data_IF_170320647583
#
_entry.id   IF_170320647583
#
_cell.length_a   1.000
_cell.length_b   1.000
_cell.length_c   1.000
_cell.angle_alpha   90.00
_cell.angle_beta   90.00
_cell.angle_gamma   90.00
#
_symmetry.space_group_name_H-M   'P 1'
#
loop_
_entity.id
_entity.type
_entity.pdbx_description
1 polymer ?
#
# COMPACT_ATOMS: atom_id res chain seq x y z
N UNK A 1 19.03 -16.21 -17.66
CA UNK A 1 17.61 -15.64 -18.93
C UNK A 1 16.44 -15.51 -18.34
N UNK A 2 16.57 -16.38 -17.05
CA UNK A 2 14.19 -16.23 -16.51
C UNK A 2 14.16 -15.09 -15.99
N UNK A 3 15.06 -14.34 -15.18
CA UNK A 3 15.10 -13.40 -14.33
C UNK A 3 14.43 -12.05 -14.73
N UNK A 4 15.39 -11.67 -16.61
CA UNK A 4 15.45 -10.64 -16.81
C UNK A 4 13.83 -10.68 -17.69
N UNK A 5 13.41 -11.77 -17.82
CA UNK A 5 12.15 -11.76 -18.30
C UNK A 5 10.97 -11.49 -17.59
N UNK A 6 10.86 -11.91 -15.80
CA UNK A 6 9.89 -11.72 -14.84
C UNK A 6 9.87 -10.20 -14.54
N UNK A 7 11.04 -9.76 -14.89
CA UNK A 7 11.56 -8.54 -14.59
C UNK A 7 10.25 -7.26 -15.48
N UNK A 8 10.45 -8.00 -16.52
CA UNK A 8 10.40 -7.54 -18.08
C UNK A 8 8.82 -7.59 -17.62
N UNK A 9 7.95 -8.46 -17.24
CA UNK A 9 6.62 -8.72 -16.93
C UNK A 9 6.10 -7.74 -15.63
N UNK A 10 6.83 -7.75 -14.99
CA UNK A 10 6.35 -6.79 -13.96
C UNK A 10 6.46 -5.51 -13.98
N UNK A 11 7.25 -4.89 -14.75
CA UNK A 11 7.17 -3.75 -15.24
C UNK A 11 6.06 -3.21 -16.51
N UNK A 12 5.71 -4.54 -17.30
CA UNK A 12 4.30 -4.10 -17.74
C UNK A 12 3.25 -4.04 -17.14
N UNK A 13 3.44 -5.43 -16.38
CA UNK A 13 2.42 -5.01 -15.44
C UNK A 13 1.77 -3.73 -14.72
N UNK A 14 3.09 -3.31 -14.41
CA UNK A 14 3.17 -1.84 -13.61
C UNK A 14 2.86 -0.78 -14.19
N UNK A 15 3.13 -0.50 -15.84
CA UNK A 15 2.72 0.67 -16.80
C UNK A 15 0.95 0.25 -16.91
N UNK A 16 0.63 -0.89 -17.16
CA UNK A 16 -1.05 -0.90 -17.29
C UNK A 16 -1.65 -0.95 -16.05
N UNK A 17 -0.93 -0.86 -14.80
CA UNK A 17 -1.76 0.01 -13.69
C UNK A 17 -1.78 1.08 -13.29
N UNK A 18 -0.87 1.77 -14.14
CA UNK A 18 -0.49 3.38 -14.20
C UNK A 18 -1.93 3.97 -14.88
N UNK A 19 -2.14 3.10 -15.67
CA UNK A 19 -3.05 3.64 -16.86
C UNK A 19 -4.17 3.38 -16.17
N UNK A 20 -4.79 2.30 -15.75
CA UNK A 20 -5.52 1.73 -15.31
C UNK A 20 -6.23 2.89 -13.93
N UNK A 21 -5.29 2.66 -12.64
CA UNK A 21 -5.52 4.08 -11.94
C UNK A 21 -5.56 5.17 -12.68
N UNK A 22 -5.36 5.81 -13.22
CA UNK A 22 -5.35 6.55 -13.84
C UNK A 22 -6.80 7.10 -14.33
N UNK A 23 -7.14 6.38 -15.37
CA UNK A 23 -8.76 5.82 -16.32
C UNK A 23 -9.79 5.91 -15.20
N UNK A 24 -9.51 5.31 -13.98
CA UNK A 24 -10.93 5.09 -12.75
C UNK A 24 -10.93 6.52 -11.69
N UNK A 25 -9.67 6.99 -11.87
CA UNK A 25 -9.79 8.71 -11.36
C UNK A 25 -10.39 9.01 -11.94
N UNK A 26 -10.42 9.23 -13.49
CA UNK A 26 -10.76 10.28 -14.41
C UNK A 26 -12.27 10.25 -14.84
N UNK A 27 -12.34 8.58 -14.83
CA UNK A 27 -13.69 8.39 -15.20
C UNK A 27 -14.97 7.96 -14.75
N UNK A 28 -14.37 6.84 -13.52
CA UNK A 28 -15.03 6.16 -12.50
C UNK A 28 -14.53 5.00 -12.95
N UNK A 29 -14.90 3.41 -12.18
CA UNK A 29 -14.71 2.24 -12.29
C UNK A 29 -15.18 1.69 -13.21
N UNK A 30 -16.94 2.27 -13.08
CA UNK A 30 -17.47 1.48 -13.89
C UNK A 30 -17.57 1.98 -15.41
N UNK A 31 -17.04 3.02 -15.76
CA UNK A 31 -17.39 3.71 -17.13
C UNK A 31 -15.91 3.44 -18.05
N UNK A 32 -15.08 2.94 -16.82
CA UNK A 32 -13.87 2.97 -17.48
C UNK A 32 -13.73 0.98 -18.05
N UNK A 33 -13.74 0.51 -19.32
CA UNK A 33 -13.85 -0.86 -19.83
C UNK A 33 -12.32 -1.66 -20.00
N UNK A 34 -12.40 -2.60 -20.28
CA UNK A 34 -10.56 -3.38 -20.45
C UNK A 34 -10.30 -2.93 -21.96
N UNK A 35 -10.70 -2.63 -22.21
CA UNK A 35 -10.14 -2.26 -23.77
C UNK A 35 -9.70 -0.78 -23.43
N UNK A 36 -10.27 0.06 -22.96
CA UNK A 36 -9.98 1.30 -22.79
C UNK A 36 -8.49 0.86 -22.10
N UNK A 37 -8.22 0.11 -20.79
CA UNK A 37 -7.28 0.28 -20.44
C UNK A 37 -5.91 -0.28 -21.21
N UNK A 38 -6.84 -0.98 -21.96
CA UNK A 38 -5.94 -1.69 -22.91
C UNK A 38 -5.01 -0.77 -24.18
N UNK A 39 -5.92 -0.27 -24.79
CA UNK A 39 -5.83 1.09 -25.48
C UNK A 39 -5.04 2.49 -24.75
N UNK A 40 -5.20 2.34 -23.88
CA UNK A 40 -4.22 3.31 -22.97
C UNK A 40 -2.56 2.58 -22.49
N UNK A 41 -2.47 1.49 -22.48
CA UNK A 41 -1.41 1.05 -22.14
C UNK A 41 -0.46 0.14 -23.53
N UNK A 42 -0.92 0.46 -24.74
CA UNK A 42 -0.28 0.46 -26.09
C UNK A 42 -0.95 -1.25 -26.63
N UNK A 43 -1.61 -2.01 -25.62
CA UNK A 43 -1.41 -3.54 -25.57
C UNK A 43 -2.96 -4.10 -26.41
N UNK A 44 -2.92 -5.16 -26.44
CA UNK A 44 -4.64 -5.77 -26.66
C UNK A 44 -5.08 -6.40 -25.78
N UNK A 45 -6.54 -6.39 -25.74
CA UNK A 45 -6.73 -6.75 -24.22
C UNK A 45 -6.88 -8.30 -24.00
N UNK A 46 -6.70 -9.07 -25.21
CA UNK A 46 -6.15 -10.84 -24.99
C UNK A 46 -4.77 -10.48 -24.02
N UNK A 47 -3.75 -9.60 -24.27
CA UNK A 47 -2.36 -9.32 -23.44
C UNK A 47 -2.70 -8.50 -22.00
N UNK A 48 -3.93 -8.11 -21.79
CA UNK A 48 -4.51 -7.95 -20.62
C UNK A 48 -4.86 -8.81 -19.78
N UNK A 49 -5.97 -9.32 -20.75
CA UNK A 49 -6.30 -10.64 -19.56
C UNK A 49 -5.45 -12.24 -19.45
N UNK A 50 -4.11 -12.24 -20.53
CA UNK A 50 -3.19 -13.18 -19.33
C UNK A 50 -2.89 -11.99 -18.55
N UNK A 51 -2.68 -11.23 -18.07
CA UNK A 51 -1.99 -10.62 -17.10
C UNK A 51 -2.62 -10.40 -15.76
N UNK A 52 -4.26 -10.21 -15.88
CA UNK A 52 -5.24 -9.55 -14.93
C UNK A 52 -6.23 -10.71 -14.76
N UNK A 53 -7.07 -10.50 -13.75
CA UNK A 53 -8.15 -11.45 -13.67
C UNK A 53 -9.62 -10.48 -14.13
N UNK A 54 -9.40 -9.63 -13.59
CA UNK A 54 -10.33 -8.60 -13.84
C UNK A 54 -9.99 -7.08 -14.28
N UNK A 55 -10.95 -5.98 -14.71
CA UNK A 55 -10.53 -4.59 -14.76
C UNK A 55 -9.58 -3.90 -13.60
N UNK A 56 -10.61 -4.32 -12.74
CA UNK A 56 -10.51 -4.20 -10.78
C UNK A 56 -8.65 -4.39 -10.55
N UNK A 57 -8.48 -6.04 -10.98
CA UNK A 57 -7.34 -6.52 -10.16
C UNK A 57 -6.12 -5.69 -10.96
N UNK A 58 -6.55 -4.73 -12.16
CA UNK A 58 -5.36 -4.00 -12.69
C UNK A 58 -5.06 -3.13 -11.94
N UNK A 59 -5.23 -2.80 -10.43
CA UNK A 59 -4.47 -1.66 -9.78
C UNK A 59 -3.88 -2.45 -8.70
N UNK A 60 -4.12 -3.56 -8.48
CA UNK A 60 -2.82 -4.19 -7.96
C UNK A 60 -1.81 -4.49 -7.78
N UNK A 61 -1.30 -4.17 -9.00
CA UNK A 61 0.51 -3.55 -8.83
C UNK A 61 0.87 -2.36 -8.38
N UNK A 62 0.44 -1.02 -8.42
CA UNK A 62 0.50 0.03 -7.89
C UNK A 62 0.52 -0.34 -6.31
N UNK A 63 -0.78 -0.67 -5.53
CA UNK A 63 -1.18 -1.37 -4.07
C UNK A 63 -0.04 -1.98 -3.82
N UNK A 64 0.64 -2.61 -4.63
CA UNK A 64 1.25 -3.23 -4.17
C UNK A 64 2.70 -2.96 -4.05
N UNK A 65 3.06 -2.02 -4.88
CA UNK A 65 4.26 -1.44 -4.88
C UNK A 65 4.31 -0.76 -3.76
N UNK A 66 3.67 0.16 -3.83
CA UNK A 66 3.31 0.94 -2.36
C UNK A 66 3.46 0.28 -1.22
N UNK A 67 2.56 -1.02 -0.74
CA UNK A 67 3.01 -1.90 -0.03
C UNK A 67 4.31 -2.15 0.44
N UNK A 68 5.06 -2.82 -0.66
CA UNK A 68 6.04 -2.86 -0.52
C UNK A 68 7.41 -2.07 0.13
N UNK A 69 7.43 -0.67 -0.52
CA UNK A 69 7.88 0.63 -0.04
C UNK A 69 7.81 0.68 1.56
N UNK A 70 6.70 0.33 1.63
CA UNK A 70 6.23 0.46 3.26
C UNK A 70 7.08 -0.81 4.17
N UNK A 71 6.56 -2.04 3.66
CA UNK A 71 7.24 -3.26 4.08
C UNK A 71 9.13 -2.94 4.16
N UNK A 72 9.75 -2.26 3.11
CA UNK A 72 10.86 -1.89 2.94
C UNK A 72 11.65 -0.89 4.50
N UNK A 73 10.78 -0.10 4.00
CA UNK A 73 10.80 1.29 5.38
C UNK A 73 10.92 0.61 6.65
N UNK A 74 9.85 -0.15 6.86
CA UNK A 74 9.76 -1.01 8.34
C UNK A 74 10.81 -2.56 7.83
N UNK A 75 11.53 -2.47 7.53
CA UNK A 75 12.61 -3.32 7.85
C UNK A 75 13.72 -2.95 7.68
N UNK A 76 14.20 -1.23 7.54
CA UNK A 76 14.88 -0.13 8.02
C UNK A 76 14.57 0.31 9.15
N UNK A 77 13.72 0.46 10.43
CA UNK A 77 13.70 0.44 11.51
C UNK A 77 14.46 0.27 12.65
N UNK A 78 15.25 1.35 13.09
CA UNK A 78 15.90 1.33 14.47
C UNK A 78 15.27 0.82 15.52
N UNK A 79 15.91 -0.03 16.08
CA UNK A 79 15.73 -0.42 17.45
C UNK A 79 14.76 0.48 18.28
N UNK A 80 15.45 1.58 18.61
CA UNK A 80 15.74 2.66 19.46
C UNK A 80 14.88 4.51 19.17
N UNK A 81 13.96 4.03 17.88
CA UNK A 81 12.75 4.74 17.47
C UNK A 81 11.68 4.06 17.62
N UNK A 82 10.39 5.05 17.90
CA UNK A 82 9.20 5.03 17.50
C UNK A 82 8.53 4.79 16.02
N UNK A 83 7.50 4.22 15.90
CA UNK A 83 7.20 3.71 14.39
C UNK A 83 7.03 5.05 13.67
N UNK A 84 6.32 6.93 14.55
CA UNK A 84 6.19 7.51 13.72
C UNK A 84 7.78 8.88 13.75
N UNK A 85 8.67 8.30 14.54
CA UNK A 85 10.07 8.70 14.17
C UNK A 85 10.69 8.19 13.09
N UNK A 86 10.62 6.94 13.44
CA UNK A 86 11.05 6.27 12.00
C UNK A 86 11.24 6.72 11.27
N UNK A 87 9.39 6.46 10.49
CA UNK A 87 8.54 7.03 9.37
C UNK A 87 9.28 8.51 9.40
N UNK A 88 9.12 9.52 9.59
CA UNK A 88 10.01 10.81 9.66
C UNK A 88 10.83 10.47 8.83
N UNK A 89 12.04 10.12 9.61
CA UNK A 89 13.54 9.98 9.68
C UNK A 89 13.55 9.57 8.47
N UNK A 90 13.18 8.15 7.88
CA UNK A 90 13.44 7.42 6.79
C UNK A 90 12.76 7.51 5.37
N UNK A 91 11.91 8.96 5.84
CA UNK A 91 11.45 9.78 4.32
C UNK A 91 12.69 10.72 4.00
N UNK A 92 13.43 11.43 4.99
CA UNK A 92 14.35 12.39 4.77
C UNK A 92 15.32 11.85 4.66
N UNK A 93 15.80 10.42 4.87
CA UNK A 93 16.86 9.40 4.38
C UNK A 93 16.88 8.76 3.00
N UNK A 94 15.41 8.76 2.53
CA UNK A 94 14.97 7.78 1.42
C UNK A 94 14.09 8.72 0.94
N UNK A 95 13.66 9.58 0.39
CA UNK A 95 13.02 11.15 -0.63
C UNK A 95 12.23 10.20 -1.49
N UNK A 96 11.27 10.10 -1.82
CA UNK A 96 10.31 9.25 -3.11
C UNK A 96 10.77 10.40 -3.92
N UNK A 97 11.33 9.44 -5.66
CA UNK A 97 11.27 10.08 -6.63
C UNK A 97 10.17 10.72 -6.92
N UNK A 98 9.90 11.70 -8.02
CA UNK A 98 8.86 11.87 -8.45
C UNK A 98 7.92 10.95 -9.13
N UNK A 99 8.01 9.94 -9.66
CA UNK A 99 7.41 8.47 -10.56
C UNK A 99 7.32 7.75 -8.97
N UNK A 100 7.76 7.69 -8.30
CA UNK A 100 7.17 6.80 -6.59
C UNK A 100 6.28 7.55 -6.09
N UNK A 101 6.25 9.05 -5.73
CA UNK A 101 5.08 10.10 -5.42
C UNK A 101 3.58 9.80 -6.19
N UNK A 102 3.94 9.91 -7.48
CA UNK A 102 2.57 9.64 -8.66
C UNK A 102 2.10 8.14 -7.95
N UNK A 103 2.63 7.31 -7.84
CA UNK A 103 2.62 5.66 -7.65
C UNK A 103 2.07 6.04 -6.20
N UNK A 104 2.34 6.36 -4.71
CA UNK A 104 1.67 6.52 -3.58
C UNK A 104 0.31 7.59 -3.86
N UNK A 105 -0.06 8.58 -4.98
CA UNK A 105 -0.76 9.35 -4.86
C UNK A 105 -1.92 8.38 -5.99
N UNK A 106 -1.20 7.94 -6.44
CA UNK A 106 -2.40 6.93 -7.29
C UNK A 106 -2.76 5.64 -6.33
N UNK A 107 -1.97 5.23 -5.61
CA UNK A 107 -2.65 4.07 -4.34
C UNK A 107 -3.44 4.98 -3.54
N UNK A 108 -3.59 5.99 -3.21
CA UNK A 108 -4.61 6.71 -2.38
C UNK A 108 -5.75 7.21 -3.02
N UNK A 109 -6.03 7.39 -4.07
CA UNK A 109 -6.84 7.76 -5.14
C UNK A 109 -7.72 6.16 -4.99
N UNK A 110 -7.01 5.13 -5.04
CA UNK A 110 -7.55 3.72 -5.21
C UNK A 110 -8.23 3.77 -4.41
N UNK A 111 -7.62 3.73 -3.05
CA UNK A 111 -7.44 3.57 -1.09
C UNK A 111 -9.05 4.30 -1.41
N UNK A 112 -9.65 5.41 -1.61
CA UNK A 112 -10.13 6.21 -1.44
C UNK A 112 -11.86 5.44 -2.26
N UNK A 113 -11.67 5.30 -3.43
CA UNK A 113 -12.43 4.89 -4.32
C UNK A 113 -12.86 3.42 -4.18
N UNK A 114 -12.23 2.59 -3.06
CA UNK A 114 -12.54 1.49 -2.68
C UNK A 114 -13.65 1.48 -1.67
N UNK A 115 -13.79 2.66 -0.93
CA UNK A 115 -14.93 2.46 0.06
C UNK A 115 -16.34 2.49 -0.33
N UNK A 116 -16.17 3.01 -1.70
CA UNK A 116 -17.81 3.17 -2.48
C UNK A 116 -18.26 1.86 -3.64
N UNK A 117 -16.92 1.51 -3.88
CA UNK A 117 -16.46 0.68 -5.14
C UNK A 117 -16.22 -1.12 -4.71
N UNK A 118 -17.67 -1.96 -4.26
CA UNK A 118 -16.93 -3.05 -4.22
C UNK A 118 -16.23 -3.72 -5.01
N UNK A 119 -15.92 -4.03 -6.54
CA UNK A 119 -15.32 -4.51 -7.13
C UNK A 119 -14.23 -4.01 -6.92
N UNK A 120 -13.67 -3.16 -6.60
CA UNK A 120 -12.49 -2.24 -6.56
C UNK A 120 -11.55 -2.91 -5.08
N UNK A 121 -12.90 -2.96 -4.30
CA UNK A 121 -12.48 -3.13 -2.96
C UNK A 121 -11.91 -4.55 -2.73
N UNK A 122 -12.57 -5.60 -3.71
CA UNK A 122 -11.67 -6.90 -3.64
C UNK A 122 -10.54 -6.81 -4.44
N UNK A 123 -10.15 -6.37 -4.87
CA UNK A 123 -8.44 -5.78 -5.57
C UNK A 123 -7.39 -5.55 -4.30
N UNK A 124 -8.68 -4.25 -3.62
CA UNK A 124 -7.67 -3.70 -2.60
C UNK A 124 -7.38 -4.24 -1.13
N UNK A 125 -8.03 -5.26 -1.04
CA UNK A 125 -8.30 -5.83 0.43
C UNK A 125 -6.97 -7.16 -0.09
N UNK A 126 -7.45 -7.57 -1.45
CA UNK A 126 -6.18 -9.22 -1.81
C UNK A 126 -4.99 -8.39 -1.66
N UNK A 127 -4.30 -7.06 -1.60
CA UNK A 127 -3.11 -6.70 -1.53
C UNK A 127 -2.55 -6.35 -0.24
N UNK A 128 -3.56 -6.10 0.76
CA UNK A 128 -3.74 -5.93 1.97
C UNK A 128 -3.12 -7.11 3.01
N UNK A 129 -4.31 -7.77 2.25
CA UNK A 129 -3.71 -9.19 2.90
C UNK A 129 -2.51 -9.96 3.13
N UNK A 130 -2.20 -9.80 1.53
CA UNK A 130 -0.32 -9.70 0.98
C UNK A 130 0.31 -9.00 1.98
N UNK A 131 0.03 -7.78 2.24
CA UNK A 131 1.22 -6.34 3.08
C UNK A 131 0.71 -7.45 4.25
N UNK A 132 -0.21 -7.53 5.01
CA UNK A 132 -0.14 -8.46 6.16
C UNK A 132 0.73 -9.53 6.32
N UNK A 133 0.71 -10.63 5.60
CA UNK A 133 1.80 -11.64 5.66
C UNK A 133 3.23 -11.13 5.74
N UNK A 134 3.62 -10.27 4.87
CA UNK A 134 4.59 -9.51 4.53
C UNK A 134 5.18 -8.73 5.90
N UNK A 135 4.51 -8.05 6.37
CA UNK A 135 4.66 -7.65 7.74
C UNK A 135 5.02 -8.34 9.04
N UNK A 136 4.48 -9.97 9.08
CA UNK A 136 4.47 -10.60 10.00
C UNK A 136 6.06 -10.66 10.76
N UNK A 137 7.34 -10.47 9.66
CA UNK A 137 8.44 -10.81 10.02
C UNK A 137 9.24 -9.56 11.04
N UNK A 138 8.43 -8.63 10.01
CA UNK A 138 9.01 -6.71 11.09
C UNK A 138 8.54 -7.16 12.17
N UNK A 139 7.18 -7.24 12.60
CA UNK A 139 6.45 -7.50 13.75
C UNK A 139 7.03 -8.61 15.09
N UNK A 140 7.56 -9.67 14.35
CA UNK A 140 7.96 -10.68 15.14
C UNK A 140 9.29 -10.55 15.57
N UNK A 141 10.35 -9.59 14.53
CA UNK A 141 11.76 -9.11 14.94
C UNK A 141 11.45 -8.02 16.09
N UNK A 142 10.62 -7.33 16.01
CA UNK A 142 10.53 -5.97 17.20
C UNK A 142 10.13 -6.42 18.05
N UNK A 143 9.27 -7.98 18.22
CA UNK A 143 8.77 -8.23 19.58
C UNK A 143 9.36 -9.17 20.28
N UNK A 144 10.31 -9.50 19.63
CA UNK A 144 11.31 -10.47 20.04
C UNK A 144 10.62 -12.17 19.90
N UNK A 145 9.71 -12.34 18.74
CA UNK A 145 9.01 -13.00 18.72
C UNK A 145 9.79 -14.01 17.40
N UNK A 146 9.23 -14.87 17.61
CA UNK A 146 9.23 -16.26 16.55
C UNK A 146 8.13 -16.03 15.46
N UNK A 147 8.70 -16.01 14.27
CA UNK A 147 7.79 -15.57 13.06
C UNK A 147 6.32 -15.84 12.93
N UNK A 148 6.13 -17.41 13.43
CA UNK A 148 5.25 -18.60 13.75
C UNK A 148 4.14 -17.87 14.95
N UNK A 149 4.38 -16.89 15.69
CA UNK A 149 3.84 -16.92 17.05
C UNK A 149 2.64 -16.28 16.43
N UNK A 150 1.31 -16.03 17.19
CA UNK A 150 0.01 -15.96 17.30
C UNK A 150 0.34 -14.63 17.35
N UNK A 151 0.78 -13.83 18.19
CA UNK A 151 0.65 -12.52 18.92
C UNK A 151 1.30 -11.49 17.72
N UNK A 152 2.31 -12.00 17.29
CA UNK A 152 3.14 -11.58 15.84
C UNK A 152 1.87 -11.47 14.51
N UNK A 153 1.48 -12.34 14.50
CA UNK A 153 0.66 -12.30 13.49
C UNK A 153 -0.63 -11.67 13.39
N UNK A 154 -1.49 -11.52 15.21
CA UNK A 154 -1.99 -10.42 15.29
C UNK A 154 -1.87 -9.22 15.52
N UNK A 155 -0.63 -9.09 15.67
CA UNK A 155 -0.27 -7.60 15.64
C UNK A 155 -0.03 -6.54 14.24
N UNK A 156 0.40 -8.14 13.08
CA UNK A 156 0.68 -7.36 12.00
C UNK A 156 -0.90 -7.10 11.11
N UNK A 157 -1.80 -8.18 11.41
CA UNK A 157 -3.20 -7.89 10.76
C UNK A 157 -3.36 -6.51 11.56
N UNK A 158 -3.58 -6.44 12.82
CA UNK A 158 -3.99 -5.08 13.60
C UNK A 158 -3.24 -3.85 13.05
N UNK A 159 -2.44 -3.61 12.81
CA UNK A 159 -1.44 -2.44 12.12
C UNK A 159 -2.01 -2.13 10.80
N UNK A 160 -1.63 -3.81 9.99
CA UNK A 160 -2.48 -3.33 8.36
C UNK A 160 -4.20 -2.82 8.46
N UNK A 161 -4.91 -3.53 9.54
CA UNK A 161 -6.05 -3.00 9.38
C UNK A 161 -5.88 -1.59 9.59
N UNK A 162 -5.22 -1.17 10.91
CA UNK A 162 -4.89 0.31 10.94
C UNK A 162 -4.78 0.89 10.00
N UNK A 163 -3.35 0.84 9.12
CA UNK A 163 -3.17 1.62 8.07
C UNK A 163 -4.27 1.68 7.22
N UNK A 164 -4.82 0.89 6.60
CA UNK A 164 -6.02 0.57 5.93
C UNK A 164 -6.71 1.72 6.25
N UNK A 165 -7.73 1.50 7.15
CA UNK A 165 -8.48 2.88 8.25
C UNK A 165 -8.07 3.98 8.05
N UNK A 166 -6.97 4.25 8.15
CA UNK A 166 -6.15 5.75 8.13
C UNK A 166 -6.04 5.97 6.35
N UNK A 167 -5.71 5.30 5.74
CA UNK A 167 -5.52 5.70 4.19
C UNK A 167 -6.65 5.79 3.50
N UNK A 168 -8.03 5.24 4.10
CA UNK A 168 -9.56 4.91 3.16
C UNK A 168 -9.99 6.81 4.28
N UNK A 169 -9.37 6.99 5.49
CA UNK A 169 -10.28 8.60 5.55
C UNK A 169 -9.36 9.36 5.47
N UNK A 170 -8.25 9.76 5.30
CA UNK A 170 -7.32 10.70 4.58
C UNK A 170 -6.99 10.67 3.13
N UNK A 171 -7.67 9.44 2.80
CA UNK A 171 -7.80 9.98 1.14
C UNK A 171 -8.91 10.75 1.44
N UNK A 172 -10.36 9.85 1.47
CA UNK A 172 -11.25 10.63 1.82
C UNK A 172 -11.46 12.19 2.07
N UNK A 173 -10.33 12.77 3.38
CA UNK A 173 -10.69 14.24 3.58
C UNK A 173 -9.45 15.03 2.46
N UNK A 174 -8.65 14.69 2.05
CA UNK A 174 -7.46 14.96 1.14
C UNK A 174 -8.36 14.98 -0.14
N UNK A 175 -9.21 13.85 -0.88
CA UNK A 175 -9.39 13.88 -2.43
C UNK A 175 -10.87 14.17 -2.57
N UNK A 176 -11.79 13.93 -1.46
CA UNK A 176 -13.24 14.23 -1.45
C UNK A 176 -13.46 15.41 -0.81
N UNK A 177 -12.94 15.69 0.52
CA UNK A 177 -13.16 16.96 1.22
C UNK A 177 -12.02 18.13 1.11
N UNK A 178 -11.37 17.87 0.00
CA UNK A 178 -10.18 18.74 -0.18
C UNK A 178 -9.85 19.69 0.93
N UNK A 179 -9.53 18.86 2.26
CA UNK A 179 -8.44 19.33 3.47
C UNK A 179 -7.23 18.86 3.31
N UNK A 180 -6.37 20.04 3.93
CA UNK A 180 -5.02 20.17 3.73
C UNK A 180 -4.60 18.89 5.03
N UNK A 181 -3.93 17.74 5.11
CA UNK A 181 -4.05 16.92 6.10
C UNK A 181 -2.21 17.24 6.08
N UNK A 182 -1.65 17.83 7.23
CA UNK A 182 -0.14 17.76 7.12
C UNK A 182 0.60 16.02 7.64
N UNK A 183 1.69 16.56 6.85
CA UNK A 183 2.61 15.08 7.33
C UNK A 183 2.89 14.64 8.56
N UNK A 184 2.81 15.97 9.81
CA UNK A 184 2.53 15.62 10.94
C UNK A 184 1.29 14.97 11.49
N UNK A 185 0.52 15.67 11.46
CA UNK A 185 -0.80 15.29 11.45
C UNK A 185 -1.42 13.46 10.83
N UNK A 186 -0.84 13.25 9.45
CA UNK A 186 -0.40 11.97 8.81
C UNK A 186 -0.16 10.64 10.35
N UNK A 187 1.07 11.35 10.51
CA UNK A 187 2.11 10.16 11.17
C UNK A 187 1.42 9.97 12.51
N UNK A 188 0.85 10.96 13.53
CA UNK A 188 0.30 11.33 14.65
C UNK A 188 -1.03 10.53 14.49
N UNK A 189 -1.59 10.44 13.31
CA UNK A 189 -3.03 9.29 13.44
C UNK A 189 -2.36 7.87 13.11
N UNK A 190 -1.37 7.67 12.73
CA UNK A 190 -0.47 6.51 12.04
C UNK A 190 -0.10 6.01 13.64
N UNK A 191 0.27 6.51 14.85
CA UNK A 191 0.92 5.92 15.82
C UNK A 191 0.07 5.68 16.77
N UNK A 192 -1.18 6.97 16.73
CA UNK A 192 -2.64 6.64 18.05
C UNK A 192 -2.88 5.28 17.20
N UNK A 193 -3.28 5.22 15.90
CA UNK A 193 -3.62 4.10 15.70
C UNK A 193 -3.21 2.76 16.23
N UNK A 194 -1.89 2.60 15.67
CA UNK A 194 -1.11 1.53 15.54
C UNK A 194 -1.48 0.96 17.31
N UNK A 195 -0.94 2.19 17.95
CA UNK A 195 -0.99 1.64 19.23
C UNK A 195 -2.18 0.96 20.17
N UNK A 196 -3.05 1.43 19.96
CA UNK A 196 -4.78 1.08 19.82
C UNK A 196 -4.69 -0.03 19.39
N UNK A 197 -4.64 -0.14 18.12
CA UNK A 197 -5.00 -1.39 17.76
C UNK A 197 -4.02 -2.58 18.25
N UNK A 198 -3.40 -2.46 18.90
CA UNK A 198 -1.89 -3.63 19.35
C UNK A 198 -2.09 -3.33 21.09
N UNK A 199 -3.06 -2.55 21.08
CA UNK A 199 -3.00 -2.44 22.88
C UNK A 199 -1.53 -1.85 23.34
N UNK A 200 -0.78 -0.93 22.51
CA UNK A 200 0.55 -0.72 23.08
C UNK A 200 1.63 -1.48 22.77
N UNK A 201 1.80 -2.81 22.61
CA UNK A 201 2.45 -3.63 22.20
C UNK A 201 3.29 -3.02 21.07
N UNK A 202 3.41 -2.30 20.06
CA UNK A 202 4.09 -2.28 19.06
C UNK A 202 3.35 -0.52 18.60
N UNK A 203 4.74 -0.11 17.61
CA UNK A 203 4.88 1.22 17.92
C UNK A 203 5.89 1.91 18.62
N UNK A 204 5.87 1.26 19.88
CA UNK A 204 6.90 2.34 20.33
C UNK A 204 8.80 1.50 20.42
N UNK A 205 9.86 2.50 20.88
CA UNK A 205 11.31 1.67 20.95
C UNK A 205 11.00 0.92 21.70
N UNK A 206 12.29 -0.14 21.36
CA UNK A 206 12.30 -1.46 22.16
C UNK A 206 14.31 -1.46 22.25
N UNK A 207 14.34 -1.75 23.17
CA UNK A 207 16.06 -2.47 23.67
C UNK A 207 16.87 -2.92 22.64
N UNK A 208 17.57 -2.36 22.05
CA UNK A 208 18.58 -3.14 20.88
C UNK A 208 18.86 -4.08 21.94
N UNK A 209 19.32 -5.58 21.20
CA UNK A 209 19.61 -7.01 21.08
C UNK A 209 20.70 -7.42 21.43
#
# INVERSE_FOLDING_TARGET
MRGATKTKQLQARLEVSRHACALFWERGVSATSGDDIAAAAGLSTRTIWRYFRTKESCVEPVLSLSAQRFIAQARRWPAELSLAEHMEADMVAHPLTDAELADEVSALRIATMSGEEPALRTAYLMVHDEMERLFVPVVAQRLGLPEGDLTARLCAAAVVGAFRVIDEDVGRRVIVDKETVSQQEALALIDRAVRDATNGRFGGPTSPR
#
